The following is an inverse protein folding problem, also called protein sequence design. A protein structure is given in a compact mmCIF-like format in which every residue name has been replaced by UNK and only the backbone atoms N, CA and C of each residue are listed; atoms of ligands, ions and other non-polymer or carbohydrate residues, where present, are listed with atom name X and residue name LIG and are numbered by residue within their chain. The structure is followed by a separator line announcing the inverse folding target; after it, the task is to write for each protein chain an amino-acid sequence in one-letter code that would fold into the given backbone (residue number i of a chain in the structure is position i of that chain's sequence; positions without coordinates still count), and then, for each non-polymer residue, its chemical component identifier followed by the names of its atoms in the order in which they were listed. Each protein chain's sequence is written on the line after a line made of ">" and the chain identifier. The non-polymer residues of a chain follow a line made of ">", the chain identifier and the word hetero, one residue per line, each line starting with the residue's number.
data_IF_978107733232
#
_entry.id   IF_978107733232
#
_cell.length_a   1.000
_cell.length_b   1.000
_cell.length_c   1.000
_cell.angle_alpha   90.00
_cell.angle_beta   90.00
_cell.angle_gamma   90.00
#
_symmetry.space_group_name_H-M   'P 1'
#
loop_
_entity.id
_entity.type
_entity.pdbx_description
1 polymer ?
#
# COMPACT_ATOMS: atom_id res chain seq x y z
N UNK A 1 -7.13 -24.00 -11.57
CA UNK A 1 -5.86 -23.63 -12.20
C UNK A 1 -5.46 -22.19 -11.76
N UNK A 2 -4.66 -21.68 -10.76
CA UNK A 2 -4.24 -20.60 -10.26
C UNK A 2 -4.47 -19.43 -11.33
N UNK A 3 -5.12 -18.45 -11.57
CA UNK A 3 -4.70 -17.23 -12.77
C UNK A 3 -3.35 -16.76 -12.38
N UNK A 4 -2.84 -16.40 -13.49
CA UNK A 4 -2.04 -15.76 -13.78
C UNK A 4 -2.39 -14.39 -12.97
N UNK A 5 -1.12 -13.82 -12.31
CA UNK A 5 -0.83 -12.61 -11.46
C UNK A 5 -1.50 -11.14 -12.52
N UNK A 6 -1.13 -11.52 -13.84
CA UNK A 6 -2.50 -10.23 -14.54
C UNK A 6 -3.55 -10.49 -15.00
N UNK A 7 -4.10 -11.73 -14.95
CA UNK A 7 -5.65 -11.82 -15.52
C UNK A 7 -6.20 -11.23 -13.95
N UNK A 8 -5.41 -11.81 -12.68
CA UNK A 8 -6.58 -11.37 -11.57
C UNK A 8 -6.95 -9.80 -10.95
N UNK A 9 -5.17 -9.20 -11.67
CA UNK A 9 -5.07 -7.61 -12.10
C UNK A 9 -6.39 -6.95 -12.70
N UNK A 10 -6.59 -7.61 -14.00
CA UNK A 10 -7.22 -7.46 -15.00
C UNK A 10 -8.37 -7.26 -14.60
N UNK A 11 -8.86 -8.70 -13.97
CA UNK A 11 -10.13 -8.80 -13.44
C UNK A 11 -10.50 -7.86 -12.08
N UNK A 12 -9.65 -7.37 -11.22
CA UNK A 12 -9.76 -6.67 -10.07
C UNK A 12 -9.78 -5.28 -10.43
N UNK A 13 -9.04 -4.79 -11.85
CA UNK A 13 -9.63 -3.65 -12.41
C UNK A 13 -11.32 -3.37 -13.08
N UNK A 14 -11.40 -4.15 -13.83
CA UNK A 14 -12.97 -4.41 -14.34
C UNK A 14 -14.13 -3.97 -13.03
N UNK A 15 -13.51 -4.48 -11.96
CA UNK A 15 -14.94 -4.50 -10.62
C UNK A 15 -14.53 -2.72 -10.41
N UNK A 16 -13.61 -2.57 -10.50
CA UNK A 16 -13.31 -0.81 -9.70
C UNK A 16 -14.81 -0.18 -9.81
N UNK A 17 -15.15 0.18 -11.18
CA UNK A 17 -16.12 0.78 -11.24
C UNK A 17 -17.85 0.37 -10.11
N UNK A 18 -17.84 -0.69 -10.55
CA UNK A 18 -19.34 -1.22 -9.66
C UNK A 18 -18.81 -0.83 -8.01
N UNK A 19 -17.44 -1.42 -7.15
CA UNK A 19 -16.89 -1.28 -6.10
C UNK A 19 -17.20 0.20 -5.82
N UNK A 20 -16.74 1.90 -6.95
CA UNK A 20 -16.55 2.47 -6.25
C UNK A 20 -18.05 3.44 -6.27
N UNK A 21 -19.54 3.29 -6.45
CA UNK A 21 -20.44 3.30 -6.91
C UNK A 21 -21.27 2.47 -5.41
N UNK A 22 -20.74 1.33 -5.40
CA UNK A 22 -20.86 0.43 -4.61
C UNK A 22 -20.71 1.01 -2.77
N UNK A 23 -19.36 1.99 -2.59
CA UNK A 23 -18.30 2.37 -1.66
C UNK A 23 -19.28 3.73 -1.88
N UNK A 24 -19.83 4.03 -2.56
CA UNK A 24 -20.32 5.55 -2.70
C UNK A 24 -21.89 5.44 -1.89
N UNK A 25 -22.39 4.76 -2.25
CA UNK A 25 -23.84 4.47 -1.27
C UNK A 25 -23.73 3.74 -0.30
N UNK A 26 -22.86 3.40 0.10
CA UNK A 26 -22.81 2.56 1.71
C UNK A 26 -22.94 3.60 2.82
N UNK A 27 -23.73 3.27 3.41
CA UNK A 27 -24.10 4.10 4.55
C UNK A 27 -22.74 3.43 5.86
N UNK A 28 -22.40 4.69 6.06
CA UNK A 28 -20.53 5.02 6.63
C UNK A 28 -20.67 3.71 7.78
N UNK A 29 -19.95 2.79 7.44
CA UNK A 29 -19.38 1.67 8.13
C UNK A 29 -18.62 1.95 9.58
N UNK A 30 -18.76 2.51 10.10
CA UNK A 30 -18.04 3.68 11.59
C UNK A 30 -17.15 2.35 12.33
N UNK A 31 -17.58 0.88 12.39
CA UNK A 31 -16.62 -0.13 12.72
C UNK A 31 -15.54 -0.34 11.44
N UNK A 32 -15.93 -0.45 10.11
CA UNK A 32 -14.69 -0.39 9.21
C UNK A 32 -13.73 0.76 10.03
N UNK A 33 -14.54 2.45 9.88
CA UNK A 33 -13.63 3.78 9.84
C UNK A 33 -12.80 3.25 11.13
N UNK A 34 -13.46 2.74 12.22
CA UNK A 34 -12.61 2.38 13.49
C UNK A 34 -11.64 1.80 13.30
N UNK A 35 -11.60 0.90 12.93
CA UNK A 35 -10.79 -0.45 12.69
C UNK A 35 -9.73 -0.08 11.36
N UNK A 36 -9.86 0.86 10.43
CA UNK A 36 -8.92 1.86 10.20
C UNK A 36 -8.17 2.30 10.31
N UNK A 37 -8.35 3.48 11.40
CA UNK A 37 -8.05 4.67 12.14
C UNK A 37 -6.46 4.22 12.76
N UNK A 38 -6.17 2.67 13.02
CA UNK A 38 -5.37 2.22 13.60
C UNK A 38 -4.23 2.10 12.40
N UNK A 39 -4.58 1.83 11.17
CA UNK A 39 -3.80 1.18 9.94
C UNK A 39 -3.60 2.27 8.50
N UNK A 40 -3.93 3.67 9.09
CA UNK A 40 -4.37 5.11 7.86
C UNK A 40 -2.68 4.86 7.87
N UNK A 41 -2.43 5.04 6.85
CA UNK A 41 -1.04 5.70 6.24
C UNK A 41 -0.99 6.67 5.92
N UNK A 42 -0.36 8.16 6.38
CA UNK A 42 0.06 9.13 5.77
C UNK A 42 0.22 9.45 4.30
N UNK A 43 0.32 10.16 3.39
CA UNK A 43 0.48 9.99 1.96
C UNK A 43 2.03 9.59 1.98
N UNK A 44 2.68 9.90 2.76
CA UNK A 44 4.17 9.70 2.40
C UNK A 44 4.15 7.75 2.91
N UNK A 45 3.88 7.31 3.67
CA UNK A 45 3.60 6.37 4.39
C UNK A 45 2.88 5.67 2.91
N UNK A 46 2.39 5.94 2.28
CA UNK A 46 1.43 5.46 0.96
C UNK A 46 2.41 5.54 0.20
N UNK A 47 3.06 6.89 -0.73
CA UNK A 47 3.84 6.93 -1.47
C UNK A 47 4.84 5.75 -1.67
N UNK A 48 6.16 5.56 -0.51
CA UNK A 48 6.41 4.18 -0.63
C UNK A 48 6.07 2.88 -0.09
N UNK A 49 4.76 2.83 -0.28
CA UNK A 49 4.16 1.16 -0.32
C UNK A 49 4.01 1.03 -2.04
N UNK A 50 3.45 2.57 -2.67
CA UNK A 50 3.44 2.49 -4.17
C UNK A 50 4.58 2.14 -4.79
N UNK A 51 5.82 2.80 -4.43
CA UNK A 51 6.99 2.55 -4.87
C UNK A 51 8.08 1.31 -4.31
N UNK A 52 7.28 0.43 -3.52
CA UNK A 52 7.52 -1.27 -3.05
C UNK A 52 6.82 -2.02 -4.45
N UNK A 53 5.74 -1.67 -4.24
CA UNK A 53 4.99 -2.45 -5.09
C UNK A 53 5.45 -2.38 -6.31
N UNK A 54 5.39 -1.06 -7.07
CA UNK A 54 6.32 -1.17 -8.44
C UNK A 54 7.60 -1.88 -8.45
N UNK A 55 8.67 -1.91 -7.56
CA UNK A 55 9.89 -2.60 -7.48
C UNK A 55 10.07 -3.51 -6.46
N UNK A 56 9.10 -4.70 -5.91
CA UNK A 56 9.57 -6.14 -4.83
C UNK A 56 10.82 -5.73 -4.42
N UNK A 57 11.52 -6.12 -3.66
CA UNK A 57 12.93 -6.19 -2.96
C UNK A 57 13.84 -4.86 -3.40
N UNK A 58 13.29 -3.35 -3.64
CA UNK A 58 14.30 -2.77 -3.98
C UNK A 58 15.25 -2.58 -2.25
N UNK A 59 16.25 -2.05 -2.02
CA UNK A 59 17.22 -1.81 -1.22
C UNK A 59 16.67 0.00 -0.37
N UNK A 60 17.56 0.22 0.54
CA UNK A 60 17.20 1.16 1.49
C UNK A 60 17.29 2.30 0.11
N UNK A 61 18.61 2.30 -0.39
CA UNK A 61 19.24 3.10 -0.92
C UNK A 61 18.31 3.78 -2.26
N UNK A 62 17.70 2.94 -3.04
CA UNK A 62 16.71 2.62 -4.12
C UNK A 62 15.72 3.36 -3.77
N UNK A 63 15.08 2.65 -2.53
CA UNK A 63 13.77 3.50 -1.90
C UNK A 63 13.94 4.94 -1.64
N UNK A 64 15.20 5.05 -1.15
CA UNK A 64 15.55 6.38 -0.50
C UNK A 64 15.31 7.55 -2.21
N UNK A 65 16.02 6.83 -3.00
CA UNK A 65 15.74 7.47 -4.52
C UNK A 65 15.03 7.99 -4.70
N UNK A 66 14.02 6.69 -5.11
CA UNK A 66 12.44 6.79 -5.61
C UNK A 66 11.46 7.95 -4.65
N UNK A 67 12.19 7.98 -3.35
CA UNK A 67 11.01 9.09 -2.59
C UNK A 67 11.35 10.55 -2.67
N UNK A 68 12.79 10.59 -3.21
CA UNK A 68 13.79 11.86 -3.30
C UNK A 68 13.94 12.43 -1.64
N UNK A 69 14.10 11.65 -0.81
CA UNK A 69 14.55 11.49 0.30
C UNK A 69 16.36 11.04 1.30
N UNK A 70 16.63 11.19 1.83
CA UNK A 70 17.73 10.66 2.74
C UNK A 70 17.67 9.21 3.18
N UNK A 71 18.50 8.22 2.79
CA UNK A 71 18.50 7.10 3.42
C UNK A 71 17.84 6.64 4.99
N UNK A 72 18.09 7.60 6.12
CA UNK A 72 17.91 7.45 7.55
C UNK A 72 16.40 7.88 7.17
N UNK A 73 15.70 8.83 6.53
CA UNK A 73 13.98 9.00 6.60
C UNK A 73 13.40 8.02 5.92
N UNK A 74 14.03 6.98 5.06
CA UNK A 74 13.69 6.22 4.15
C UNK A 74 13.51 5.13 4.91
N UNK A 75 14.59 4.82 6.10
CA UNK A 75 14.88 3.93 6.98
C UNK A 75 13.64 4.05 8.08
N UNK A 76 13.64 5.33 8.55
CA UNK A 76 12.30 5.72 9.56
C UNK A 76 10.88 5.15 9.19
N UNK A 77 10.86 5.44 7.55
CA UNK A 77 9.57 5.30 7.29
C UNK A 77 9.19 3.70 7.29
N UNK A 78 10.46 3.37 6.47
CA UNK A 78 9.63 1.54 6.21
C UNK A 78 9.45 0.89 7.84
N UNK A 79 10.62 0.95 8.61
CA UNK A 79 10.22 0.83 9.88
C UNK A 79 8.71 0.99 10.18
N UNK A 80 8.83 2.46 10.40
CA UNK A 80 6.85 2.35 10.48
C UNK A 80 5.93 1.67 9.78
N UNK A 81 6.20 1.21 8.60
CA UNK A 81 5.50 0.46 7.93
C UNK A 81 5.62 -0.76 8.09
N UNK A 82 6.49 -1.20 8.50
CA UNK A 82 6.52 -2.51 9.24
C UNK A 82 5.54 -3.32 10.83
N UNK A 83 6.23 -2.20 11.15
CA UNK A 83 5.47 -1.59 12.59
C UNK A 83 3.86 -2.04 12.13
N UNK A 84 3.75 -1.39 11.34
CA UNK A 84 2.00 -1.38 10.86
C UNK A 84 1.55 -2.39 9.87
N UNK A 85 2.65 -3.72 9.49
CA UNK A 85 2.34 -5.13 9.05
C UNK A 85 2.03 -5.20 7.54
N UNK A 86 2.47 -3.65 6.69
CA UNK A 86 2.42 -3.25 5.77
C UNK A 86 3.37 -3.95 4.37
N UNK A 87 4.17 -3.32 5.52
CA UNK A 87 5.91 -4.12 4.42
C UNK A 87 6.55 -5.26 5.49
N UNK A 88 7.57 -6.13 4.28
CA UNK A 88 8.14 -6.58 5.31
C UNK A 88 9.80 -6.59 4.53
N UNK A 89 10.45 -6.45 5.60
CA UNK A 89 12.19 -6.62 5.07
C UNK A 89 12.58 -8.22 4.95
N UNK A 90 13.11 -8.41 3.58
CA UNK A 90 13.56 -9.53 3.05
C UNK A 90 15.16 -9.71 3.56
N UNK A 91 15.53 -10.68 3.98
CA UNK A 91 17.18 -10.59 4.61
C UNK A 91 18.48 -10.59 3.36
#
# INVERSE_FOLDING_TARGET
>A
MVPERDEAAAALVSLLPELAVAVYESAPHRDAVRRAAGRELTARQMAAVVALARRPGATMSELAAALGTGRAAASELVERLVQKGVVQRVP
#
